data_IF_178567209952
#
_entry.id   IF_178567209952
#
_cell.length_a   1.000
_cell.length_b   1.000
_cell.length_c   1.000
_cell.angle_alpha   90.00
_cell.angle_beta   90.00
_cell.angle_gamma   90.00
#
_symmetry.space_group_name_H-M   'P 1'
#
loop_
_entity.id
_entity.type
_entity.pdbx_description
1 polymer ?
#
# COMPACT_ATOMS: atom_id res chain seq x y z
N UNK A 1 2.84 -26.54 0.22
CA UNK A 1 2.68 -25.87 -0.93
C UNK A 1 3.28 -24.56 -1.27
N UNK A 2 4.49 -24.72 -2.13
CA UNK A 2 5.30 -23.65 -2.10
C UNK A 2 5.41 -22.45 -3.41
N UNK A 3 4.69 -23.07 -3.99
CA UNK A 3 3.88 -22.24 -5.46
C UNK A 3 3.30 -21.17 -4.91
N UNK A 4 1.82 -21.59 -4.51
CA UNK A 4 0.88 -20.90 -4.13
C UNK A 4 1.61 -19.83 -2.66
N UNK A 5 2.31 -19.93 -1.65
CA UNK A 5 2.82 -18.66 -0.75
C UNK A 5 4.07 -17.69 -1.10
N UNK A 6 4.75 -18.26 -2.74
CA UNK A 6 5.20 -17.43 -3.38
C UNK A 6 4.51 -16.61 -4.23
N UNK A 7 3.41 -17.48 -5.05
CA UNK A 7 2.27 -16.26 -6.08
C UNK A 7 1.57 -15.10 -4.63
N UNK A 8 1.09 -15.82 -3.24
CA UNK A 8 0.41 -14.27 -2.66
C UNK A 8 1.71 -13.52 -2.40
N UNK A 9 2.82 -13.92 -1.93
CA UNK A 9 4.15 -13.08 -1.94
C UNK A 9 4.03 -12.18 -3.06
N UNK A 10 4.21 -12.37 -4.36
CA UNK A 10 4.38 -11.39 -5.57
C UNK A 10 3.26 -10.21 -5.22
N UNK A 11 1.90 -11.19 -5.44
CA UNK A 11 0.94 -10.62 -5.80
C UNK A 11 0.54 -8.94 -3.96
N UNK A 12 0.81 -9.81 -2.95
CA UNK A 12 1.22 -9.01 -1.83
C UNK A 12 2.18 -7.49 -2.31
N UNK A 13 3.61 -8.10 -2.76
CA UNK A 13 4.55 -7.13 -2.76
C UNK A 13 3.84 -5.95 -3.64
N UNK A 14 3.45 -6.55 -4.67
CA UNK A 14 2.82 -5.75 -5.95
C UNK A 14 1.78 -4.84 -5.72
N UNK A 15 0.96 -5.27 -4.46
CA UNK A 15 -0.30 -4.50 -3.82
C UNK A 15 0.92 -3.42 -2.79
N UNK A 16 1.41 -3.51 -2.28
CA UNK A 16 2.45 -2.98 -1.01
C UNK A 16 3.11 -1.82 -2.33
N UNK A 17 3.95 -2.21 -2.95
CA UNK A 17 4.61 -1.52 -3.86
C UNK A 17 3.63 -0.30 -4.42
N UNK A 18 2.26 -0.36 -5.26
CA UNK A 18 0.78 0.63 -5.59
C UNK A 18 1.04 1.54 -4.47
N UNK A 19 0.55 1.09 -3.43
CA UNK A 19 0.35 2.06 -2.23
C UNK A 19 1.36 2.80 -1.85
N UNK A 20 2.55 2.15 -1.60
CA UNK A 20 3.49 3.22 -1.39
C UNK A 20 4.01 4.53 -2.35
N UNK A 21 3.81 3.76 -4.13
CA UNK A 21 3.97 5.14 -4.81
C UNK A 21 2.76 5.72 -5.05
N UNK A 22 1.16 5.59 -4.58
CA UNK A 22 0.66 6.28 -4.26
C UNK A 22 0.69 7.02 -3.26
N UNK A 23 0.58 6.47 -2.20
CA UNK A 23 0.63 7.71 -0.80
C UNK A 23 2.12 8.40 -0.64
N UNK A 24 3.33 8.09 -1.17
CA UNK A 24 4.08 9.30 -1.94
C UNK A 24 3.94 10.16 -2.30
N UNK A 25 3.24 9.88 -3.71
CA UNK A 25 2.16 11.06 -4.71
C UNK A 25 1.31 11.89 -3.85
N UNK A 26 0.55 11.15 -2.80
CA UNK A 26 -0.65 11.94 -2.54
C UNK A 26 -0.11 12.82 -1.37
N UNK A 27 1.17 12.49 -0.42
CA UNK A 27 2.20 13.43 -0.03
C UNK A 27 2.80 14.70 -0.59
N UNK A 28 2.79 14.72 -1.75
CA UNK A 28 3.38 15.55 -2.37
C UNK A 28 2.69 15.99 -3.00
N UNK A 29 1.51 15.91 -3.72
CA UNK A 29 0.27 16.14 -3.66
C UNK A 29 -1.00 16.20 -2.91
N UNK A 30 -1.29 16.57 -1.85
CA UNK A 30 -2.52 16.00 -1.13
C UNK A 30 -3.90 16.47 -1.69
N UNK A 31 -3.91 17.76 -2.29
CA UNK A 31 -4.84 18.05 -3.14
C UNK A 31 -5.46 17.29 -4.34
N UNK A 32 -4.76 16.84 -5.05
CA UNK A 32 -4.72 15.74 -5.77
C UNK A 32 -5.29 14.22 -5.34
N UNK A 33 -5.51 13.94 -4.00
CA UNK A 33 -5.69 12.90 -3.43
C UNK A 33 -6.54 12.95 -2.75
N UNK A 34 -7.50 14.38 -3.12
CA UNK A 34 -8.95 14.23 -2.33
C UNK A 34 -10.07 13.24 -3.26
N UNK A 35 -10.75 12.58 -2.50
CA UNK A 35 -11.75 11.49 -2.62
C UNK A 35 -13.16 12.27 -2.72
N UNK A 36 -13.57 13.04 -3.54
CA UNK A 36 -15.39 12.90 -3.65
C UNK A 36 -16.10 11.95 -2.60
N UNK A 37 -17.12 12.68 -1.83
CA UNK A 37 -17.92 11.60 -1.20
C UNK A 37 -19.60 12.83 -1.57
N UNK A 38 -20.70 11.78 -1.24
CA UNK A 38 -21.79 12.25 -1.26
C UNK A 38 -22.40 13.48 -0.43
N UNK A 39 -21.74 14.01 0.44
CA UNK A 39 -21.86 15.31 1.57
C UNK A 39 -20.67 16.16 1.09
N UNK A 40 -19.86 16.58 -0.06
CA UNK A 40 -18.96 17.10 -0.52
C UNK A 40 -18.14 16.63 -1.56
N UNK A 41 -18.69 16.96 -3.22
CA UNK A 41 -18.00 16.71 -4.11
C UNK A 41 -16.58 16.53 -4.69
N UNK A 42 -16.02 17.60 -3.76
CA UNK A 42 -14.79 17.96 -3.83
C UNK A 42 -13.70 16.90 -2.67
N UNK A 43 -14.22 16.46 -1.19
CA UNK A 43 -14.22 15.51 -0.45
C UNK A 43 -12.94 16.44 0.73
N UNK A 44 -12.67 16.25 1.71
CA UNK A 44 -11.75 16.79 2.42
C UNK A 44 -10.27 16.48 2.07
N UNK A 45 -9.28 16.99 2.25
CA UNK A 45 -7.88 16.89 2.10
C UNK A 45 -7.00 15.98 3.16
N UNK A 46 -6.66 14.75 2.77
CA UNK A 46 -5.88 13.58 3.68
C UNK A 46 -5.47 15.02 4.39
N UNK A 47 -5.01 14.58 6.01
CA UNK A 47 -4.03 14.83 6.75
C UNK A 47 -2.85 14.06 6.30
N UNK A 48 -1.84 14.61 6.58
CA UNK A 48 -0.44 14.50 6.66
C UNK A 48 -0.19 13.03 7.35
N UNK A 49 -0.67 13.02 8.61
CA UNK A 49 -0.69 11.84 9.51
C UNK A 49 -1.31 10.77 8.72
N UNK A 50 -2.96 10.71 7.93
CA UNK A 50 -3.53 9.66 7.25
C UNK A 50 -2.40 9.18 5.74
N UNK A 51 -2.31 10.12 5.41
CA UNK A 51 -1.23 9.69 4.11
C UNK A 51 -0.04 9.35 4.24
N UNK A 52 0.81 9.45 5.81
CA UNK A 52 1.81 8.41 6.48
C UNK A 52 1.44 7.32 6.80
N UNK A 53 0.53 7.20 7.33
CA UNK A 53 -0.31 5.34 8.18
C UNK A 53 -0.15 5.15 6.57
N UNK A 54 -0.47 5.42 5.45
CA UNK A 54 -1.40 5.20 4.25
C UNK A 54 0.47 4.73 3.96
N UNK A 55 1.21 5.19 3.64
CA UNK A 55 2.87 5.14 3.11
C UNK A 55 2.81 3.89 3.83
N UNK A 56 3.17 3.52 5.40
CA UNK A 56 3.75 2.94 6.20
C UNK A 56 2.72 1.29 6.08
N UNK A 57 1.61 1.51 5.68
CA UNK A 57 0.77 0.47 5.44
C UNK A 57 1.20 -0.34 4.17
N UNK A 58 1.68 0.12 3.41
CA UNK A 58 2.07 0.29 2.02
C UNK A 58 3.95 -0.05 2.41
N UNK A 59 4.16 0.17 2.95
CA UNK A 59 5.55 -0.53 3.28
C UNK A 59 5.63 -1.90 4.27
N UNK A 60 4.73 -2.02 5.13
CA UNK A 60 4.85 -2.99 5.80
C UNK A 60 4.24 -4.10 4.85
N UNK A 61 3.04 -4.35 3.94
CA UNK A 61 2.59 -5.08 2.82
C UNK A 61 3.54 -5.58 1.93
N UNK A 62 4.42 -4.26 1.66
CA UNK A 62 5.60 -4.80 0.67
C UNK A 62 6.98 -5.62 1.25
N UNK A 63 6.82 -5.84 2.57
CA UNK A 63 7.89 -6.34 3.33
C UNK A 63 7.80 -7.71 3.45
N UNK A 64 6.09 -7.87 4.02
CA UNK A 64 5.88 -9.28 3.90
C UNK A 64 5.71 -10.13 2.94
N UNK A 65 5.36 -9.21 1.64
CA UNK A 65 5.36 -10.24 0.50
C UNK A 65 6.55 -10.48 0.08
N UNK A 66 7.61 -9.89 0.36
CA UNK A 66 9.26 -9.99 -0.32
C UNK A 66 9.61 -10.68 0.79
N UNK A 67 9.11 -11.32 2.41
CA UNK A 67 9.47 -12.28 3.04
C UNK A 67 8.62 -13.33 2.68
N UNK A 68 7.10 -13.22 2.23
CA UNK A 68 6.55 -14.67 1.84
C UNK A 68 7.60 -14.87 0.38
N UNK A 69 7.81 -14.53 -0.42
CA UNK A 69 8.46 -15.00 -1.19
C UNK A 69 10.15 -15.84 -1.00
N UNK A 70 10.77 -14.88 -0.23
CA UNK A 70 12.49 -15.28 0.67
C UNK A 70 12.21 -16.29 1.53
N UNK A 71 11.04 -16.37 2.28
CA UNK A 71 10.90 -17.61 3.36
C UNK A 71 11.37 -19.07 2.35
N UNK A 72 12.25 -19.45 2.83
CA UNK A 72 11.85 -21.29 2.77
C UNK A 72 10.62 -21.69 3.64
N UNK A 73 10.13 -22.78 2.87
CA UNK A 73 9.17 -23.61 3.60
C UNK A 73 10.08 -24.41 4.89
N UNK A 74 9.94 -24.05 6.01
CA UNK A 74 10.07 -24.90 6.76
C UNK A 74 8.88 -26.63 6.49
N UNK A 75 10.12 -27.42 6.52
CA UNK A 75 9.77 -28.86 6.40
C UNK A 75 9.40 -29.36 7.57
#
# INVERSE_FOLDING_TARGET
MRFVGKAIGYLVSALGLGIVIFGLLAVADPQGAQLANDSNPFGATPSTAQLLLHVATGVALLALGIWLVVRKPRV
#
